data_IF_601023826763
#
_entry.id   IF_601023826763
#
_cell.length_a   1.000
_cell.length_b   1.000
_cell.length_c   1.000
_cell.angle_alpha   90.00
_cell.angle_beta   90.00
_cell.angle_gamma   90.00
#
_symmetry.space_group_name_H-M   'P 1'
#
loop_
_entity.id
_entity.type
_entity.pdbx_description
1 polymer ?
#
# COMPACT_ATOMS: atom_id res chain seq x y z
N UNK A 1 -23.01 0.53 7.76
CA UNK A 1 -21.21 -0.03 7.49
C UNK A 1 -21.02 1.04 6.00
N UNK A 2 -20.07 1.95 6.45
CA UNK A 2 -19.78 2.69 5.01
C UNK A 2 -18.79 1.65 4.71
N UNK A 3 -19.01 1.31 3.24
CA UNK A 3 -18.45 -0.19 2.43
C UNK A 3 -16.68 1.09 1.90
N UNK A 4 -15.92 0.27 2.35
CA UNK A 4 -14.68 0.54 1.95
C UNK A 4 -14.66 0.81 0.24
N UNK A 5 -13.69 1.93 0.31
CA UNK A 5 -13.71 1.98 -1.46
C UNK A 5 -12.25 1.18 -1.33
N UNK A 6 -12.19 0.40 -2.85
CA UNK A 6 -11.34 -0.38 -3.37
C UNK A 6 -11.52 -0.11 -4.66
N UNK A 7 -10.00 0.85 -4.81
CA UNK A 7 -9.78 1.38 -6.28
C UNK A 7 -8.63 0.29 -7.27
N UNK A 8 -8.71 0.18 -7.94
CA UNK A 8 -7.71 -1.07 -8.11
C UNK A 8 -7.13 -1.08 -9.82
N UNK A 9 -5.66 -0.59 -10.29
CA UNK A 9 -5.75 -0.38 -11.54
C UNK A 9 -4.47 -1.13 -11.75
N UNK A 10 -4.28 -2.03 -13.21
CA UNK A 10 -3.13 -2.66 -13.98
C UNK A 10 -2.03 -1.83 -14.44
N UNK A 11 -0.96 -1.83 -14.14
CA UNK A 11 -0.01 -1.34 -14.27
C UNK A 11 1.03 -1.89 -15.07
N UNK A 12 2.23 -0.88 -15.63
CA UNK A 12 3.78 -1.61 -16.10
C UNK A 12 3.47 -2.36 -17.10
N UNK A 13 4.40 -2.59 -17.22
CA UNK A 13 4.56 -4.35 -18.23
C UNK A 13 4.93 -5.87 -17.85
N UNK A 14 4.69 -5.58 -15.80
CA UNK A 14 4.86 -6.71 -15.35
C UNK A 14 3.15 -7.24 -15.26
N UNK A 15 1.78 -6.25 -15.29
CA UNK A 15 1.04 -6.34 -15.22
C UNK A 15 0.56 -6.74 -13.15
N UNK A 16 0.95 -5.67 -12.63
CA UNK A 16 1.12 -5.52 -11.14
C UNK A 16 0.01 -4.53 -11.24
N UNK A 17 -0.48 -4.79 -9.94
CA UNK A 17 -1.79 -4.38 -9.34
C UNK A 17 -1.61 -3.04 -8.56
N UNK A 18 -2.26 -1.43 -9.20
CA UNK A 18 -2.03 -0.86 -7.72
C UNK A 18 -3.45 -0.48 -6.88
N UNK A 19 -3.38 -0.56 -5.39
CA UNK A 19 -4.38 -0.31 -4.62
C UNK A 19 -4.58 1.10 -4.40
N UNK A 20 -5.69 1.62 -4.37
CA UNK A 20 -6.33 2.83 -3.51
C UNK A 20 -7.46 2.66 -2.52
N UNK A 21 -7.28 2.14 -1.03
CA UNK A 21 -8.29 1.83 -0.02
C UNK A 21 -8.10 3.37 0.20
N UNK A 22 -9.41 3.11 0.50
CA UNK A 22 -9.91 4.70 1.44
C UNK A 22 -11.15 4.67 2.36
N UNK A 23 -11.38 5.16 3.03
CA UNK A 23 -12.87 4.94 3.97
C UNK A 23 -13.66 6.16 3.47
N UNK A 24 -14.85 6.30 3.16
CA UNK A 24 -15.88 6.77 2.19
C UNK A 24 -16.12 7.67 3.42
N UNK A 25 -15.75 7.29 4.81
CA UNK A 25 -16.85 7.91 5.94
C UNK A 25 -15.51 9.57 6.67
N UNK A 26 -14.42 9.39 6.47
CA UNK A 26 -13.23 10.35 7.31
C UNK A 26 -12.42 11.06 6.20
N UNK A 27 -12.82 10.06 4.18
CA UNK A 27 -12.34 10.57 3.25
C UNK A 27 -10.72 10.26 3.83
N UNK A 28 -10.15 9.77 4.13
CA UNK A 28 -8.70 8.72 4.31
C UNK A 28 -8.51 8.07 3.65
N UNK A 29 -6.86 7.87 2.90
CA UNK A 29 -7.00 6.94 1.79
C UNK A 29 -5.05 6.52 2.01
N UNK A 30 -5.00 5.17 1.67
CA UNK A 30 -3.38 4.58 1.03
C UNK A 30 -3.77 4.58 0.25
N UNK A 31 -2.37 4.66 -0.46
CA UNK A 31 -1.68 3.72 -1.73
C UNK A 31 -0.91 2.22 -1.52
N UNK A 32 -1.09 0.98 -2.11
CA UNK A 32 -0.23 0.11 -1.97
C UNK A 32 0.26 -0.14 -3.51
N UNK A 33 1.90 -0.54 -2.51
CA UNK A 33 3.07 -0.60 -3.69
C UNK A 33 3.09 0.30 -5.22
N UNK A 34 3.29 1.64 -4.58
CA UNK A 34 3.09 2.83 -5.85
C UNK A 34 4.15 2.25 -6.77
N UNK A 35 3.87 1.83 -8.03
CA UNK A 35 5.27 1.88 -8.94
C UNK A 35 4.55 2.05 -10.58
N UNK A 36 5.87 2.21 -10.95
CA UNK A 36 5.78 2.59 -12.39
C UNK A 36 4.82 4.25 -13.01
N UNK A 37 3.63 4.51 -13.12
CA UNK A 37 3.40 5.29 -13.42
C UNK A 37 2.70 6.37 -12.46
N UNK A 38 3.93 7.21 -11.40
CA UNK A 38 3.51 8.11 -10.68
C UNK A 38 2.42 9.13 -10.58
N UNK A 39 3.22 10.23 -11.66
CA UNK A 39 1.56 10.91 -12.58
C UNK A 39 0.28 10.58 -12.60
N UNK A 40 0.29 9.05 -12.96
CA UNK A 40 -1.20 8.89 -12.94
C UNK A 40 -1.76 8.33 -11.74
N UNK A 41 -0.60 8.01 -10.95
CA UNK A 41 -1.26 7.87 -8.83
C UNK A 41 -1.41 8.89 -8.35
N UNK A 42 -0.49 9.76 -8.62
CA UNK A 42 -1.09 11.37 -7.85
C UNK A 42 -2.14 11.77 -8.37
N UNK A 43 -2.54 11.67 -9.89
CA UNK A 43 -4.38 12.14 -10.60
C UNK A 43 -5.01 11.52 -9.92
N UNK A 44 -4.65 9.94 -9.75
CA UNK A 44 -6.06 9.27 -9.05
C UNK A 44 -6.17 9.65 -7.69
N UNK A 45 -5.14 10.09 -6.87
CA UNK A 45 -5.15 10.72 -5.56
C UNK A 45 -6.47 11.65 -5.47
N UNK A 46 -5.72 12.87 -6.57
CA UNK A 46 -6.36 13.93 -6.83
C UNK A 46 -8.14 13.87 -7.31
N UNK A 47 -8.06 12.75 -8.21
CA UNK A 47 -9.29 12.36 -8.65
C UNK A 47 -10.19 11.99 -7.69
N UNK A 48 -10.21 11.46 -6.91
CA UNK A 48 -10.98 10.39 -6.19
C UNK A 48 -11.71 11.54 -5.18
N UNK A 49 -10.91 12.20 -4.84
CA UNK A 49 -11.40 13.26 -3.59
C UNK A 49 -10.42 12.83 -2.20
N UNK A 50 -9.66 11.85 -2.04
CA UNK A 50 -9.61 11.98 -0.55
C UNK A 50 -8.12 12.38 -0.17
N UNK A 51 -7.57 12.32 1.33
CA UNK A 51 -6.66 12.72 1.70
C UNK A 51 -5.43 11.73 1.82
N UNK A 52 -4.49 11.07 1.16
CA UNK A 52 -3.57 10.41 1.46
C UNK A 52 -2.77 10.48 2.83
N UNK A 53 -2.94 9.80 3.43
CA UNK A 53 -2.68 9.79 5.14
C UNK A 53 -1.48 8.56 5.03
N UNK A 54 -1.14 7.47 3.95
CA UNK A 54 -0.25 6.90 4.53
C UNK A 54 0.09 5.97 2.78
N UNK A 55 1.33 5.31 2.58
CA UNK A 55 1.89 4.51 2.01
C UNK A 55 2.09 2.73 2.47
N UNK A 56 1.08 1.90 1.98
CA UNK A 56 1.73 0.49 2.62
C UNK A 56 2.64 -0.34 1.55
N UNK A 57 3.37 -1.40 2.39
CA UNK A 57 4.06 -1.97 0.77
C UNK A 57 3.54 -3.29 1.38
N UNK A 58 3.07 -4.02 0.30
CA UNK A 58 2.95 -5.74 0.32
C UNK A 58 4.61 -6.53 0.60
N UNK A 59 5.65 -5.82 0.01
CA UNK A 59 6.50 -6.38 -0.06
C UNK A 59 7.66 -5.38 -0.89
N UNK A 60 9.22 -5.49 -0.87
CA UNK A 60 10.40 -4.79 -1.25
C UNK A 60 10.92 -4.76 -2.30
N UNK A 61 10.21 -5.86 -3.72
CA UNK A 61 10.69 -5.42 -5.00
C UNK A 61 10.41 -4.32 -5.26
N UNK A 62 10.90 -4.23 -6.34
CA UNK A 62 11.87 -2.79 -7.54
C UNK A 62 10.20 -2.92 -8.14
N UNK A 63 9.57 -3.48 -8.78
CA UNK A 63 8.40 -3.45 -9.60
C UNK A 63 7.06 -3.29 -8.78
N UNK A 64 7.27 -3.19 -7.18
CA UNK A 64 6.31 -2.52 -6.45
C UNK A 64 6.60 -1.04 -5.68
N UNK A 65 7.79 -0.67 -5.70
CA UNK A 65 8.55 0.43 -4.45
C UNK A 65 8.87 1.05 -5.72
N UNK A 66 9.20 0.97 -7.05
CA UNK A 66 10.06 2.13 -7.77
C UNK A 66 9.42 3.11 -8.24
N UNK A 67 7.87 3.57 -7.76
CA UNK A 67 7.62 4.86 -7.74
C UNK A 67 7.62 5.87 -6.52
N UNK A 68 7.85 4.79 -5.08
CA UNK A 68 7.88 5.52 -3.82
C UNK A 68 8.73 6.66 -3.90
N UNK A 69 9.83 6.62 -4.30
CA UNK A 69 10.71 7.98 -3.86
C UNK A 69 9.91 9.48 -4.78
N UNK A 70 9.38 9.32 -6.00
CA UNK A 70 8.71 10.49 -6.52
C UNK A 70 6.93 10.73 -6.02
N UNK A 71 6.28 9.76 -5.33
CA UNK A 71 5.32 10.05 -4.63
C UNK A 71 5.54 10.99 -3.49
N UNK A 72 6.49 10.44 -2.62
CA UNK A 72 7.09 10.90 -1.32
C UNK A 72 7.53 12.33 -1.29
N UNK A 73 7.86 12.26 -2.52
CA UNK A 73 8.49 13.96 -3.35
C UNK A 73 7.70 15.23 -3.66
N UNK A 74 5.63 14.41 -3.18
CA UNK A 74 4.53 14.92 -3.54
C UNK A 74 3.75 15.15 -1.76
N UNK A 75 3.97 14.05 -1.38
CA UNK A 75 3.40 13.42 -0.11
C UNK A 75 4.40 13.21 0.78
N UNK A 76 4.19 14.10 1.83
CA UNK A 76 5.21 13.93 3.05
C UNK A 76 4.32 12.88 3.97
N UNK A 77 3.82 11.71 3.92
CA UNK A 77 3.65 10.22 4.60
C UNK A 77 4.28 9.42 4.67
N UNK A 78 3.93 8.75 6.34
CA UNK A 78 4.66 7.67 6.72
C UNK A 78 4.83 6.50 5.45
N UNK A 79 5.52 5.19 5.09
CA UNK A 79 5.59 4.31 4.53
C UNK A 79 5.61 3.11 5.80
N UNK A 80 4.38 1.98 5.27
CA UNK A 80 4.11 0.91 6.31
C UNK A 80 4.88 -0.35 5.34
N UNK A 81 5.99 -0.84 6.07
CA UNK A 81 6.11 -2.39 5.64
C UNK A 81 7.10 -3.00 6.81
N UNK A 82 6.46 -4.46 6.79
CA UNK A 82 7.40 -5.89 7.20
C UNK A 82 8.57 -5.31 7.56
N UNK A 83 9.32 -5.72 9.37
CA UNK A 83 10.21 -5.16 9.28
C UNK A 83 11.46 -5.65 8.80
N UNK A 84 11.19 -7.27 8.18
CA UNK A 84 11.89 -8.46 7.62
C UNK A 84 11.97 -7.95 6.14
N UNK A 85 11.28 -6.87 5.62
CA UNK A 85 11.73 -5.98 4.27
C UNK A 85 12.30 -5.27 4.26
N UNK A 86 12.79 -4.28 5.52
CA UNK A 86 12.87 -2.96 5.50
C UNK A 86 14.13 -2.81 5.27
N UNK A 87 15.42 -3.57 4.85
CA UNK A 87 16.63 -3.29 4.84
C UNK A 87 16.70 -2.78 3.08
N UNK A 88 15.24 -3.22 2.33
CA UNK A 88 15.31 -3.25 1.11
C UNK A 88 15.07 -1.77 0.71
N UNK A 89 14.48 -0.81 1.65
CA UNK A 89 13.98 0.60 1.11
C UNK A 89 15.03 1.32 1.41
N UNK A 90 15.33 2.24 0.47
CA UNK A 90 16.73 3.46 0.55
C UNK A 90 16.36 4.09 1.89
N UNK A 91 17.57 4.86 2.33
CA UNK A 91 17.42 5.91 3.75
C UNK A 91 16.82 6.54 3.26
N UNK A 92 16.03 7.64 4.20
CA UNK A 92 15.62 8.67 3.88
C UNK A 92 14.04 8.65 3.70
N UNK A 93 13.36 7.21 4.00
CA UNK A 93 11.90 7.01 4.30
C UNK A 93 11.46 7.17 5.45
N UNK A 94 10.68 8.04 5.57
CA UNK A 94 10.17 7.66 6.94
C UNK A 94 9.32 6.32 7.48
N UNK A 95 9.76 5.18 7.43
CA UNK A 95 9.29 4.08 7.57
C UNK A 95 8.69 3.66 8.56
N UNK A 96 7.83 2.84 8.99
CA UNK A 96 7.34 2.21 10.14
C UNK A 96 6.89 0.42 9.92
N UNK A 97 7.15 0.13 10.86
CA UNK A 97 7.53 -1.27 10.43
C UNK A 97 6.16 -1.83 11.02
N UNK A 98 5.98 -2.90 10.08
CA UNK A 98 4.40 -3.77 10.24
C UNK A 98 5.26 -5.06 11.02
N UNK A 99 4.70 -5.75 11.88
CA UNK A 99 5.16 -7.08 12.61
C UNK A 99 3.82 -7.95 12.73
N UNK A 100 3.72 -9.52 13.31
CA UNK A 100 2.94 -10.30 13.03
C UNK A 100 2.07 -9.75 14.18
N UNK A 101 0.80 -10.13 13.19
CA UNK A 101 -0.29 -9.30 14.31
C UNK A 101 -0.68 -7.67 14.44
N UNK A 102 0.11 -6.90 14.03
CA UNK A 102 0.16 -5.80 13.64
C UNK A 102 -1.42 -5.25 13.12
N UNK A 103 -1.97 -4.41 13.41
CA UNK A 103 -3.27 -3.30 12.54
C UNK A 103 -2.44 -2.34 12.19
N UNK A 104 -3.44 -2.10 10.76
CA UNK A 104 -3.34 -0.86 10.45
C UNK A 104 -4.81 0.25 10.08
N UNK A 105 -4.77 1.67 9.74
CA UNK A 105 -6.05 2.06 10.02
C UNK A 105 -5.92 2.74 8.63
N UNK A 106 -7.23 2.62 8.14
CA UNK A 106 -7.46 4.28 7.06
C UNK A 106 -8.62 4.70 7.54
N UNK A 107 -8.72 5.91 8.10
CA UNK A 107 -9.94 6.37 8.86
C UNK A 107 -10.01 5.87 10.20
N UNK A 108 -11.82 5.28 10.08
CA UNK A 108 -11.97 4.44 11.16
C UNK A 108 -12.07 2.92 10.44
N UNK A 109 -11.54 2.78 9.45
CA UNK A 109 -11.39 0.87 8.79
C UNK A 109 -10.28 0.39 9.62
N UNK A 110 -10.47 -0.47 9.74
CA UNK A 110 -8.96 -1.37 10.40
C UNK A 110 -8.90 -2.42 9.22
N UNK A 111 -7.59 -2.75 9.29
CA UNK A 111 -6.83 -3.95 8.57
C UNK A 111 -5.87 -4.69 9.44
N UNK A 112 -5.59 -6.11 9.20
CA UNK A 112 -5.34 -7.21 9.95
C UNK A 112 -3.76 -6.99 8.92
N UNK A 113 -2.68 -6.90 9.37
CA UNK A 113 -1.55 -7.38 8.56
C UNK A 113 -0.98 -8.73 9.10
N UNK A 114 -1.18 -9.65 8.22
CA UNK A 114 -0.26 -10.64 7.99
C UNK A 114 0.83 -10.86 7.04
N UNK A 115 1.67 -11.59 8.18
CA UNK A 115 2.68 -11.40 7.63
C UNK A 115 2.50 -13.33 6.83
N UNK A 116 3.22 -13.41 5.50
CA UNK A 116 3.16 -14.29 4.22
C UNK A 116 4.08 -14.24 3.51
N UNK A 117 5.18 -14.84 4.44
CA UNK A 117 6.45 -15.22 4.09
C UNK A 117 6.77 -16.22 2.43
N UNK A 118 7.22 -16.13 1.80
CA UNK A 118 7.35 -17.10 0.86
C UNK A 118 7.79 -16.49 -0.91
N UNK A 119 7.02 -15.61 -1.53
CA UNK A 119 7.74 -14.74 -2.46
C UNK A 119 8.86 -14.00 -1.86
N UNK A 120 8.62 -13.26 -1.13
CA UNK A 120 9.50 -12.62 0.10
C UNK A 120 9.92 -12.86 1.60
N UNK A 121 10.91 -12.79 1.93
CA UNK A 121 11.06 -13.38 3.44
C UNK A 121 10.10 -12.40 4.67
N UNK A 122 9.63 -11.44 4.20
CA UNK A 122 8.50 -10.36 5.21
C UNK A 122 7.35 -9.62 4.32
N UNK A 123 7.03 -11.05 3.13
CA UNK A 123 5.68 -10.34 2.58
C UNK A 123 4.24 -10.40 3.55
N UNK A 124 3.61 -9.28 3.50
CA UNK A 124 2.57 -8.90 3.67
C UNK A 124 1.20 -8.85 3.19
N UNK A 125 0.11 -9.48 3.63
CA UNK A 125 -1.55 -9.37 3.05
C UNK A 125 -2.01 -8.33 4.45
N UNK A 126 -2.85 -7.49 3.48
CA UNK A 126 -3.78 -6.25 3.86
C UNK A 126 -5.17 -6.95 4.19
N UNK A 127 -5.60 -7.83 5.11
CA UNK A 127 -7.05 -8.15 5.17
C UNK A 127 -8.17 -7.35 5.90
N UNK A 128 -9.30 -6.84 5.24
CA UNK A 128 -10.42 -6.17 6.12
C UNK A 128 -11.60 -6.92 5.22
N UNK A 129 -12.30 -7.21 6.00
CA UNK A 129 -13.56 -8.32 5.59
C UNK A 129 -14.33 -7.94 4.71
N UNK A 130 -15.03 -8.83 3.43
CA UNK A 130 -14.49 -9.51 2.82
C UNK A 130 -12.72 -9.06 2.00
N UNK A 131 -12.39 -7.64 1.97
CA UNK A 131 -11.27 -7.35 1.00
C UNK A 131 -9.98 -7.99 1.69
N UNK A 132 -9.02 -8.88 0.81
CA UNK A 132 -7.42 -9.02 0.96
C UNK A 132 -7.00 -8.58 -0.34
N UNK A 133 -5.72 -7.62 -0.02
CA UNK A 133 -4.81 -7.30 -0.94
C UNK A 133 -3.75 -8.06 -0.66
N UNK A 134 -2.89 -8.88 -1.43
CA UNK A 134 -2.49 -10.62 -1.08
C UNK A 134 -1.13 -9.79 -1.70
N UNK A 135 -0.51 -9.06 -2.29
CA UNK A 135 0.46 -8.77 -3.22
C UNK A 135 0.79 -10.11 -4.13
N UNK A 136 2.23 -10.01 -3.80
CA UNK A 136 2.40 -11.71 -4.57
C UNK A 136 2.32 -13.05 -4.20
N UNK A 137 1.83 -12.87 -2.80
CA UNK A 137 1.64 -14.02 -2.04
C UNK A 137 0.43 -14.91 -3.00
N UNK A 138 -0.30 -14.53 -3.42
CA UNK A 138 -1.95 -15.02 -4.16
C UNK A 138 -2.07 -14.27 -5.34
N UNK A 139 -2.80 -15.21 -6.46
CA UNK A 139 -2.63 -14.68 -7.73
C UNK A 139 -4.11 -15.88 -7.92
N UNK A 140 -4.98 -14.82 -9.02
CA UNK A 140 -6.53 -15.80 -9.18
C UNK A 140 -6.89 -15.51 -10.82
#
# INVERSE_FOLDING_TARGET
MSKLLVHQVQVGPLDNFLYWLGDPTTKEMVVIDPAWDVPFILAEVARLGYTLTAVWLTHGHSDHVNGLEELLAVYDVPVYMSVDEAERLRPGVSLRDIRAGDQLTVGSLTFDCILTPGHSPGGVVFYHAPHLIAGDTLFI
#
